data_IF_346655887008
#
_entry.id   IF_346655887008
#
_cell.length_a   1.000
_cell.length_b   1.000
_cell.length_c   1.000
_cell.angle_alpha   90.00
_cell.angle_beta   90.00
_cell.angle_gamma   90.00
#
_symmetry.space_group_name_H-M   'P 1'
#
loop_
_entity.id
_entity.type
_entity.pdbx_description
1 polymer ?
#
# COMPACT_ATOMS: atom_id res chain seq x y z
N UNK A 1 3.58 21.36 80.64
CA UNK A 1 4.03 19.96 80.02
C UNK A 1 2.84 20.02 78.74
N UNK A 2 3.45 20.87 77.77
CA UNK A 2 2.63 20.74 76.08
C UNK A 2 3.55 20.24 75.33
N UNK A 3 3.56 18.77 74.28
CA UNK A 3 4.31 18.89 72.84
C UNK A 3 3.25 19.72 72.33
N UNK A 4 4.30 19.69 71.49
CA UNK A 4 4.17 20.01 70.08
C UNK A 4 4.56 19.37 69.19
N UNK A 5 3.54 18.67 68.26
CA UNK A 5 4.75 17.44 67.03
C UNK A 5 4.57 18.35 66.21
N UNK A 6 5.95 18.30 65.66
CA UNK A 6 5.77 18.63 63.82
C UNK A 6 5.27 17.53 63.42
N UNK A 7 4.57 17.68 62.07
CA UNK A 7 4.06 16.90 60.94
C UNK A 7 5.05 17.11 59.95
N UNK A 8 6.09 16.72 59.15
CA UNK A 8 6.86 16.95 58.20
C UNK A 8 6.11 16.81 57.15
N UNK A 9 5.26 17.00 56.35
CA UNK A 9 4.68 16.68 55.10
C UNK A 9 5.74 16.52 54.41
N UNK A 10 6.17 15.37 53.26
CA UNK A 10 7.13 15.29 52.50
C UNK A 10 6.24 15.11 50.80
N UNK A 11 6.38 16.65 50.07
CA UNK A 11 5.95 16.57 49.12
C UNK A 11 6.88 15.42 47.60
N UNK A 12 6.15 14.42 47.75
CA UNK A 12 6.69 13.90 45.98
C UNK A 12 6.64 14.49 45.14
N UNK A 13 7.75 14.86 44.54
CA UNK A 13 7.48 15.62 43.61
C UNK A 13 7.37 14.64 41.91
N UNK A 14 6.50 14.20 41.43
CA UNK A 14 6.17 13.54 40.69
C UNK A 14 6.56 14.35 39.34
N UNK A 15 7.77 13.95 38.35
CA UNK A 15 8.77 14.60 37.51
C UNK A 15 7.55 14.04 36.35
N UNK A 16 6.92 14.98 35.63
CA UNK A 16 6.53 14.42 34.23
C UNK A 16 6.87 13.86 33.11
N UNK A 17 6.59 12.08 33.07
CA UNK A 17 6.98 11.17 32.08
C UNK A 17 6.04 11.91 30.61
N UNK A 18 7.42 12.52 29.48
CA UNK A 18 7.13 12.70 28.04
C UNK A 18 7.35 11.53 27.88
N UNK A 19 6.00 11.13 27.35
CA UNK A 19 6.09 9.79 26.18
C UNK A 19 6.82 10.57 24.91
N UNK A 20 8.07 10.38 24.57
CA UNK A 20 8.39 10.10 23.40
C UNK A 20 7.53 9.14 22.16
N UNK A 21 6.59 10.15 21.46
CA UNK A 21 5.75 8.97 20.54
C UNK A 21 6.98 9.01 19.41
N UNK A 22 6.66 7.21 19.43
CA UNK A 22 7.88 7.08 18.12
C UNK A 22 7.27 7.69 16.46
N UNK A 23 8.06 7.97 15.54
CA UNK A 23 7.77 8.37 14.81
C UNK A 23 6.89 7.46 13.64
N UNK A 24 6.10 7.86 13.51
CA UNK A 24 4.90 7.52 12.58
C UNK A 24 5.90 6.44 11.37
N UNK A 25 5.49 4.91 10.73
CA UNK A 25 6.19 4.88 9.47
C UNK A 25 6.30 5.48 8.46
N UNK A 26 7.43 5.49 7.63
CA UNK A 26 6.83 6.45 6.66
C UNK A 26 5.94 6.11 5.41
N UNK A 27 5.33 4.83 5.24
CA UNK A 27 4.33 4.88 4.41
C UNK A 27 2.87 5.25 4.98
N UNK A 28 2.47 5.20 6.26
CA UNK A 28 1.78 6.07 6.58
C UNK A 28 1.78 7.63 6.76
N UNK A 29 2.57 8.49 6.49
CA UNK A 29 2.89 9.35 6.24
C UNK A 29 2.96 9.55 4.43
N UNK A 30 2.95 9.08 3.38
CA UNK A 30 2.71 8.78 2.19
C UNK A 30 1.30 8.39 1.30
N UNK A 31 0.69 9.89 1.10
CA UNK A 31 -0.34 9.69 0.52
C UNK A 31 -0.27 8.78 -0.71
N UNK A 32 -1.15 7.99 -0.95
CA UNK A 32 -1.30 6.77 -1.85
C UNK A 32 -1.04 6.88 -3.34
N UNK A 33 -1.13 8.26 -4.06
CA UNK A 33 -0.93 8.53 -5.47
C UNK A 33 0.30 9.10 -5.09
N UNK A 34 1.34 8.54 -4.17
CA UNK A 34 2.77 9.19 -3.89
C UNK A 34 3.34 7.63 -3.87
N UNK A 35 2.54 6.54 -3.30
CA UNK A 35 3.35 5.19 -3.23
C UNK A 35 3.90 4.88 -4.40
N UNK A 36 5.14 4.40 -4.08
CA UNK A 36 6.13 3.17 -4.81
C UNK A 36 6.44 1.83 -3.51
N UNK A 37 6.18 0.67 -4.30
CA UNK A 37 6.22 -0.06 -3.91
C UNK A 37 7.05 -1.01 -4.63
N UNK A 38 8.26 -2.06 -4.24
CA UNK A 38 8.71 -2.96 -5.21
C UNK A 38 8.64 -4.51 -4.68
N UNK A 39 8.44 -5.41 -5.92
CA UNK A 39 8.31 -6.45 -5.47
C UNK A 39 9.68 -7.31 -4.69
N UNK A 40 9.62 -8.11 -3.63
CA UNK A 40 9.63 -8.44 -2.76
C UNK A 40 10.59 -10.06 -3.24
N UNK A 41 10.34 -10.32 -4.60
CA UNK A 41 11.15 -11.45 -5.69
C UNK A 41 12.45 -10.61 -6.11
N UNK A 42 12.75 -9.37 -5.66
CA UNK A 42 14.21 -8.94 -6.42
C UNK A 42 13.68 -9.34 -8.08
N UNK A 43 12.91 -9.13 -8.76
CA UNK A 43 12.87 -9.45 -10.12
C UNK A 43 12.66 -8.19 -10.86
N UNK A 44 12.69 -7.14 -10.10
CA UNK A 44 12.72 -5.25 -10.09
C UNK A 44 12.34 -5.06 -10.81
N UNK A 45 10.68 -5.34 -10.61
CA UNK A 45 9.54 -4.73 -10.74
C UNK A 45 8.84 -3.52 -9.47
N UNK A 46 8.09 -2.77 -9.90
CA UNK A 46 7.88 -1.56 -9.24
C UNK A 46 6.04 -1.41 -9.62
N UNK A 47 5.57 -1.20 -8.12
CA UNK A 47 4.46 -0.56 -8.40
C UNK A 47 4.30 0.29 -8.01
N UNK A 48 3.94 1.13 -8.88
CA UNK A 48 3.66 3.22 -9.06
C UNK A 48 2.17 3.46 -8.86
N UNK A 49 1.73 3.99 -7.54
CA UNK A 49 0.58 4.84 -7.61
C UNK A 49 0.99 6.66 -8.30
N UNK A 50 -0.45 7.16 -8.12
CA UNK A 50 -0.53 8.15 -8.92
C UNK A 50 -1.50 8.87 -9.03
N UNK A 51 -2.02 10.04 -9.15
CA UNK A 51 -3.40 10.31 -9.34
C UNK A 51 -4.18 9.54 -10.74
N UNK A 52 -5.62 9.02 -10.30
CA UNK A 52 -5.91 8.67 -11.01
C UNK A 52 -6.52 9.81 -11.88
N UNK A 53 -6.33 9.54 -13.60
CA UNK A 53 -6.81 10.55 -14.46
C UNK A 53 -8.57 10.53 -14.67
N UNK A 54 -9.01 11.63 -13.83
CA UNK A 54 -10.70 11.26 -13.79
C UNK A 54 -11.26 10.42 -15.39
N UNK A 55 -11.49 9.18 -14.52
CA UNK A 55 -11.98 8.10 -15.33
C UNK A 55 -14.28 8.64 -14.61
N UNK A 56 -14.60 8.79 -15.84
CA UNK A 56 -16.14 9.62 -15.35
C UNK A 56 -16.86 8.43 -15.03
N UNK A 57 -16.58 7.20 -15.28
CA UNK A 57 -17.20 5.85 -15.19
C UNK A 57 -17.13 5.58 -13.72
N UNK A 58 -16.18 5.96 -12.88
CA UNK A 58 -15.95 5.13 -11.34
C UNK A 58 -15.89 6.15 -10.31
N UNK A 59 -16.79 6.91 -9.73
CA UNK A 59 -16.93 7.74 -8.55
C UNK A 59 -15.87 6.84 -7.85
N UNK A 60 -15.85 5.61 -7.43
CA UNK A 60 -14.82 5.20 -6.77
C UNK A 60 -13.67 5.03 -6.81
N UNK A 61 -12.60 5.41 -7.96
CA UNK A 61 -11.29 5.38 -8.13
C UNK A 61 -10.21 6.06 -7.57
N UNK A 62 -9.63 5.53 -6.55
CA UNK A 62 -8.55 5.94 -5.76
C UNK A 62 -7.05 6.36 -6.39
N UNK A 63 -6.71 5.42 -7.50
CA UNK A 63 -5.36 6.06 -7.91
C UNK A 63 -5.12 5.24 -9.01
N UNK A 64 -4.50 5.55 -9.92
CA UNK A 64 -3.77 4.92 -11.13
C UNK A 64 -2.70 3.60 -10.61
N UNK A 65 -2.62 2.64 -11.19
CA UNK A 65 -1.30 1.44 -10.41
C UNK A 65 -0.61 1.69 -12.03
N UNK A 66 0.70 1.81 -11.60
CA UNK A 66 1.26 1.28 -13.07
C UNK A 66 2.43 -0.02 -12.36
N UNK A 67 2.57 -0.54 -13.48
CA UNK A 67 3.37 -1.73 -13.26
C UNK A 67 4.63 -1.32 -13.91
N UNK A 68 5.86 -1.31 -13.60
CA UNK A 68 7.20 -1.12 -14.44
C UNK A 68 8.14 -1.95 -13.93
N UNK A 69 9.37 -2.15 -14.45
CA UNK A 69 10.28 -3.45 -14.59
C UNK A 69 11.25 -2.09 -14.94
N UNK A 70 12.75 -2.40 -14.18
CA UNK A 70 13.86 -1.64 -14.59
C UNK A 70 14.42 -1.63 -15.97
N UNK A 71 14.13 -2.75 -16.51
CA UNK A 71 14.98 -3.15 -17.65
C UNK A 71 13.77 -3.02 -19.07
N UNK A 72 12.69 -2.82 -18.50
CA UNK A 72 11.82 -3.05 -19.73
C UNK A 72 10.68 -1.57 -20.00
N UNK A 73 11.01 -0.87 -18.84
CA UNK A 73 9.99 0.00 -18.74
C UNK A 73 8.62 -0.07 -17.97
N UNK A 74 7.28 0.82 -18.73
CA UNK A 74 6.21 0.19 -18.97
C UNK A 74 5.70 -1.16 -18.77
N UNK A 75 5.26 -2.12 -18.25
CA UNK A 75 4.96 -3.55 -18.22
C UNK A 75 3.04 -3.31 -18.10
N UNK A 76 2.66 -2.77 -17.10
CA UNK A 76 1.17 -2.36 -17.38
C UNK A 76 0.58 -1.00 -16.46
N UNK A 77 -0.91 -0.83 -16.49
CA UNK A 77 -1.48 0.07 -16.30
C UNK A 77 -3.06 -0.12 -15.70
N UNK A 78 -3.10 -0.06 -14.40
CA UNK A 78 -4.54 -0.24 -13.71
C UNK A 78 -5.42 0.70 -13.34
N UNK A 79 -6.50 0.41 -12.87
CA UNK A 79 -6.88 1.62 -11.60
C UNK A 79 -7.10 1.06 -10.85
N UNK A 80 -7.03 1.49 -9.38
CA UNK A 80 -7.39 1.27 -7.89
C UNK A 80 -8.74 1.41 -7.95
N UNK A 81 -9.86 0.40 -7.65
CA UNK A 81 -10.76 1.42 -7.08
C UNK A 81 -11.50 0.32 -6.21
N UNK A 82 -11.99 0.85 -4.86
CA UNK A 82 -13.11 0.72 -3.73
C UNK A 82 -13.92 -0.81 -4.75
N UNK A 83 -13.99 -2.02 -4.34
CA UNK A 83 -15.02 -2.53 -4.74
C UNK A 83 -16.68 -2.40 -3.80
N UNK A 84 -17.76 -2.35 -4.81
CA UNK A 84 -18.89 -1.54 -4.27
C UNK A 84 -19.46 -2.54 -3.17
N UNK A 85 -19.66 -2.23 -1.82
CA UNK A 85 -20.05 -2.94 -0.66
C UNK A 85 -19.52 -3.49 0.38
N UNK A 86 -18.02 -3.86 0.17
CA UNK A 86 -17.43 -4.94 1.08
C UNK A 86 -15.84 -4.43 1.39
N UNK A 87 -15.82 -3.47 1.38
CA UNK A 87 -14.07 -2.58 1.82
C UNK A 87 -13.21 -3.46 1.72
N UNK A 88 -13.53 -3.56 -0.10
CA UNK A 88 -12.40 -4.50 -0.75
C UNK A 88 -11.52 -3.92 -1.54
N UNK A 89 -10.50 -3.92 -2.32
CA UNK A 89 -10.22 -3.03 -3.10
C UNK A 89 -9.64 -3.73 -4.34
N UNK A 90 -9.45 -3.37 -5.73
CA UNK A 90 -9.55 -4.02 -6.77
C UNK A 90 -8.76 -3.28 -7.91
N UNK A 91 -7.61 -3.69 -8.47
CA UNK A 91 -7.17 -3.13 -9.51
C UNK A 91 -8.10 -3.23 -10.79
N UNK A 92 -8.84 -2.77 -11.79
CA UNK A 92 -9.25 -3.00 -13.09
C UNK A 92 -8.48 -1.99 -14.17
N UNK A 93 -8.50 -2.90 -14.86
CA UNK A 93 -8.20 -2.45 -16.22
C UNK A 93 -9.05 -0.89 -17.40
N UNK A 94 -8.53 0.11 -17.24
CA UNK A 94 -9.74 1.02 -17.33
C UNK A 94 -9.88 1.50 -19.04
N UNK A 95 -9.52 0.52 -19.70
CA UNK A 95 -9.50 0.15 -21.44
C UNK A 95 -10.74 -0.78 -21.53
N UNK A 96 -11.07 -1.63 -20.44
CA UNK A 96 -11.74 -2.22 -20.74
C UNK A 96 -11.38 -3.79 -21.75
N UNK A 97 -9.85 -3.46 -22.17
CA UNK A 97 -9.57 -4.95 -22.57
C UNK A 97 -9.44 -5.85 -22.10
N UNK A 98 -9.03 -6.28 -20.34
CA UNK A 98 -9.04 -7.19 -19.43
C UNK A 98 -10.11 -6.66 -18.88
N UNK A 99 -10.98 -7.70 -18.73
CA UNK A 99 -12.43 -8.11 -18.14
C UNK A 99 -12.44 -8.63 -16.37
N UNK A 100 -11.31 -9.01 -16.36
CA UNK A 100 -10.81 -8.95 -15.07
C UNK A 100 -10.49 -8.29 -14.06
N UNK A 101 -10.91 -8.43 -12.65
CA UNK A 101 -10.00 -7.82 -11.62
C UNK A 101 -9.30 -7.82 -10.57
N UNK A 102 -8.37 -7.26 -10.35
CA UNK A 102 -7.55 -7.85 -9.45
C UNK A 102 -7.40 -7.75 -7.96
N UNK A 103 -7.73 -8.33 -6.75
CA UNK A 103 -7.82 -7.78 -5.31
C UNK A 103 -6.64 -7.94 -4.78
N UNK A 104 -6.50 -6.73 -4.24
CA UNK A 104 -5.79 -5.80 -3.35
C UNK A 104 -6.03 -5.84 -1.93
N UNK A 105 -4.85 -6.76 -1.07
CA UNK A 105 -4.66 -6.67 0.53
C UNK A 105 -3.84 -5.82 0.84
N UNK A 106 -3.60 -4.78 1.34
CA UNK A 106 -2.80 -4.47 2.33
C UNK A 106 -2.53 -4.67 3.83
N UNK A 107 -1.23 -4.73 4.15
CA UNK A 107 -0.49 -5.32 5.42
C UNK A 107 0.18 -4.07 6.08
N UNK A 108 0.15 -3.81 7.42
CA UNK A 108 1.24 -3.64 8.02
C UNK A 108 2.78 -3.98 8.06
N UNK A 109 3.71 -3.43 9.00
CA UNK A 109 4.93 -4.01 9.10
C UNK A 109 4.95 -5.24 9.17
N UNK A 110 4.13 -5.70 10.71
CA UNK A 110 4.09 -7.41 11.00
C UNK A 110 3.02 -8.24 10.66
N UNK A 111 2.74 -7.64 8.82
CA UNK A 111 1.52 -8.69 8.16
C UNK A 111 0.19 -8.82 8.78
N UNK A 112 0.11 -7.99 9.35
CA UNK A 112 -1.37 -7.42 9.58
C UNK A 112 -2.12 -7.02 8.49
N UNK A 113 -3.66 -7.71 8.41
CA UNK A 113 -4.35 -6.97 7.35
C UNK A 113 -4.71 -5.53 7.69
N UNK A 114 -4.88 -4.82 6.64
CA UNK A 114 -5.45 -3.13 7.05
C UNK A 114 -6.22 -3.49 6.05
N UNK A 115 -7.90 -2.51 6.72
CA UNK A 115 -8.93 -2.22 5.89
C UNK A 115 -8.55 -0.51 5.16
N UNK A 116 -7.19 -0.82 4.32
CA UNK A 116 -7.19 0.46 3.37
C UNK A 116 -6.61 -0.29 2.33
N UNK A 117 -6.35 0.50 1.47
CA UNK A 117 -5.72 0.29 0.13
C UNK A 117 -4.71 0.54 -0.19
N UNK A 118 -3.48 1.10 1.02
CA UNK A 118 -1.91 1.31 1.12
C UNK A 118 -1.81 0.29 2.38
N UNK A 119 -0.23 0.23 3.03
CA UNK A 119 0.57 -0.17 4.03
C UNK A 119 1.82 -0.43 3.56
N UNK A 120 2.75 -1.15 4.46
CA UNK A 120 4.24 -1.28 4.20
C UNK A 120 4.18 -2.12 3.57
N UNK A 121 2.84 -3.65 3.09
CA UNK A 121 3.63 -4.24 2.38
C UNK A 121 2.05 -4.57 1.45
N UNK A 122 1.53 -4.87 0.29
CA UNK A 122 0.52 -5.39 -0.17
C UNK A 122 0.51 -6.52 -0.76
N UNK A 123 -0.39 -7.12 -1.25
CA UNK A 123 -0.61 -8.27 -2.26
C UNK A 123 -1.73 -8.45 -2.86
N UNK A 124 -1.46 -8.53 -4.50
CA UNK A 124 -1.83 -8.35 -5.41
C UNK A 124 -2.47 -9.80 -5.91
N UNK A 125 -3.77 -10.26 -5.76
CA UNK A 125 -4.15 -11.42 -6.57
C UNK A 125 -4.24 -11.54 -8.03
N UNK A 126 -3.10 -12.45 -8.53
CA UNK A 126 -3.51 -12.86 -10.26
C UNK A 126 -3.20 -11.49 -10.92
N UNK A 127 -1.94 -10.75 -10.28
CA UNK A 127 -1.69 -9.39 -11.40
C UNK A 127 -0.06 -10.16 -12.21
N UNK A 128 0.23 -10.91 -11.60
CA UNK A 128 1.44 -11.35 -12.61
C UNK A 128 0.69 -12.79 -13.87
N UNK A 129 -0.49 -12.96 -13.67
CA UNK A 129 -1.05 -13.68 -14.51
C UNK A 129 -2.26 -12.76 -15.70
N UNK A 130 -2.76 -11.47 -15.15
CA UNK A 130 -3.42 -10.90 -16.41
C UNK A 130 -2.08 -10.69 -17.47
N UNK A 131 -1.26 -10.05 -17.57
CA UNK A 131 -0.27 -9.87 -18.61
C UNK A 131 -0.23 -10.92 -19.54
N UNK A 132 -0.65 -12.72 -18.94
CA UNK A 132 -0.50 -13.88 -20.01
C UNK A 132 -1.58 -13.91 -20.55
N UNK A 133 -2.77 -13.06 -20.18
CA UNK A 133 -4.14 -13.14 -21.14
C UNK A 133 -4.09 -11.62 -22.03
N UNK A 134 -3.49 -10.71 -21.84
CA UNK A 134 -3.64 -9.37 -22.45
C UNK A 134 -3.36 -9.81 -23.88
N UNK A 135 -1.97 -10.44 -24.29
CA UNK A 135 -1.17 -10.74 -25.63
C UNK A 135 -1.53 -12.03 -26.77
N UNK A 136 -2.44 -12.45 -26.78
CA UNK A 136 -2.05 -13.84 -27.73
C UNK A 136 -2.07 -13.81 -29.40
N UNK A 137 -1.39 -13.14 -29.36
CA UNK A 137 -0.38 -13.53 -31.26
C UNK A 137 0.69 -14.26 -31.25
N UNK A 138 1.01 -15.03 -30.09
CA UNK A 138 2.55 -15.37 -30.39
C UNK A 138 2.72 -16.05 -28.88
N UNK A 139 4.07 -16.93 -28.88
CA UNK A 139 4.56 -17.94 -28.05
C UNK A 139 4.41 -17.60 -26.62
N UNK A 140 4.44 -19.00 -26.02
CA UNK A 140 4.46 -19.48 -24.84
C UNK A 140 5.35 -18.76 -23.77
N UNK A 141 5.76 -18.19 -23.48
CA UNK A 141 6.82 -17.22 -22.76
C UNK A 141 6.50 -17.56 -21.16
N UNK A 142 7.43 -17.20 -21.00
CA UNK A 142 6.63 -17.69 -18.74
C UNK A 142 6.48 -16.25 -18.18
N UNK A 143 5.23 -16.15 -17.30
CA UNK A 143 4.80 -14.87 -17.25
C UNK A 143 5.86 -14.30 -16.70
N UNK A 144 6.13 -12.56 -16.84
CA UNK A 144 6.86 -11.66 -16.95
C UNK A 144 7.02 -11.37 -15.35
N UNK A 145 6.30 -11.13 -14.27
CA UNK A 145 5.56 -11.28 -13.33
C UNK A 145 5.02 -12.16 -12.54
N UNK A 146 5.36 -13.15 -11.60
CA UNK A 146 5.04 -13.66 -11.02
C UNK A 146 3.72 -13.06 -10.07
N UNK A 147 3.31 -13.97 -8.70
CA UNK A 147 2.51 -13.06 -7.68
C UNK A 147 3.29 -12.51 -6.70
N UNK A 148 4.26 -11.65 -6.69
CA UNK A 148 5.02 -11.34 -5.39
C UNK A 148 3.75 -10.68 -4.08
N UNK A 149 4.46 -10.50 -3.31
CA UNK A 149 4.43 -9.56 -1.98
C UNK A 149 5.11 -8.14 -2.62
N UNK A 150 4.57 -6.75 -2.40
CA UNK A 150 5.06 -5.59 -2.89
C UNK A 150 5.52 -5.23 -1.45
N UNK A 151 6.47 -4.65 -1.39
CA UNK A 151 6.95 -3.88 -0.54
C UNK A 151 7.00 -1.94 -0.27
N UNK A 152 6.45 -1.49 0.77
CA UNK A 152 7.02 0.16 0.09
C UNK A 152 8.31 0.36 0.24
N UNK A 153 8.67 0.69 -0.70
CA UNK A 153 9.88 1.51 -1.05
C UNK A 153 10.05 2.63 -0.46
N UNK A 154 9.23 3.51 -1.18
CA UNK A 154 9.33 5.29 -1.36
C UNK A 154 8.14 5.94 -1.40
N UNK A 155 7.57 6.95 -0.84
CA UNK A 155 7.17 8.37 -1.41
C UNK A 155 7.56 9.06 -2.39
N UNK A 156 7.10 9.16 -3.88
CA UNK A 156 7.68 9.97 -4.72
C UNK A 156 7.16 11.77 -4.03
N UNK A 157 8.11 12.44 -4.45
CA UNK A 157 7.44 14.11 -4.36
C UNK A 157 6.20 14.57 -5.26
#
# INVERSE_FOLDING_TARGET
>A
MKLLGRLLGWSVALAPVWALAAPAPAWQACPLSHAVYRDAGSEGFTLEFSKSGESPDLASTLARVTVRHAQKGLISQWELSHSLGYGTFDLFDPSGEDKTSHGVVAFDAKLRPLDAPHGAWLFVAGLGVSNWYSGRTGARDAPVIKDPMWAFERCKP
#
